data_IF_824340580761
#
_entry.id   IF_824340580761
#
_cell.length_a   1.000
_cell.length_b   1.000
_cell.length_c   1.000
_cell.angle_alpha   90.00
_cell.angle_beta   90.00
_cell.angle_gamma   90.00
#
_symmetry.space_group_name_H-M   'P 1'
#
loop_
_entity.id
_entity.type
_entity.pdbx_description
1 polymer ?
#
# COMPACT_ATOMS: atom_id res chain seq x y z
N UNK A 1 12.22 -8.67 24.94
CA UNK A 1 12.14 -9.17 23.68
C UNK A 1 13.41 -8.99 22.46
N UNK A 2 13.85 -10.07 21.66
CA UNK A 2 15.02 -9.57 20.65
C UNK A 2 14.55 -8.55 19.50
N UNK A 3 15.23 -7.90 19.16
CA UNK A 3 15.32 -7.59 17.98
C UNK A 3 14.40 -8.48 16.90
N UNK A 4 14.83 -9.79 16.78
CA UNK A 4 14.92 -10.55 15.73
C UNK A 4 13.29 -11.03 15.57
N UNK A 5 12.94 -11.38 17.55
CA UNK A 5 11.81 -12.20 17.64
C UNK A 5 10.55 -10.50 17.27
N UNK A 6 10.77 -9.52 17.03
CA UNK A 6 9.89 -8.53 17.34
C UNK A 6 9.39 -8.58 15.19
N UNK A 7 10.64 -8.66 14.54
CA UNK A 7 10.91 -8.62 13.21
C UNK A 7 9.97 -10.00 12.72
N UNK A 8 10.20 -10.92 13.09
CA UNK A 8 9.41 -12.19 12.98
C UNK A 8 7.74 -12.21 13.40
N UNK A 9 7.29 -11.24 14.38
CA UNK A 9 6.42 -11.23 15.08
C UNK A 9 5.44 -10.25 13.52
N UNK A 10 6.41 -9.31 13.46
CA UNK A 10 5.29 -8.24 12.37
C UNK A 10 5.61 -9.13 11.38
N UNK A 11 6.48 -10.22 10.67
CA UNK A 11 6.24 -10.61 9.42
C UNK A 11 4.50 -11.64 9.59
N UNK A 12 4.94 -11.92 10.71
CA UNK A 12 3.75 -13.20 10.65
C UNK A 12 2.55 -12.21 10.86
N UNK A 13 2.35 -10.88 11.42
CA UNK A 13 1.22 -10.20 11.50
C UNK A 13 0.92 -9.82 9.76
N UNK A 14 1.73 -9.19 9.03
CA UNK A 14 1.60 -8.95 7.66
C UNK A 14 0.82 -10.16 6.89
N UNK A 15 1.21 -11.19 7.17
CA UNK A 15 0.96 -12.28 6.41
C UNK A 15 -0.50 -12.81 7.06
N UNK A 16 -0.50 -12.91 8.14
CA UNK A 16 -2.00 -12.97 8.98
C UNK A 16 -3.05 -11.81 8.44
N UNK A 17 -2.89 -10.21 8.05
CA UNK A 17 -3.40 -9.50 7.28
C UNK A 17 -3.62 -9.43 6.11
N UNK A 18 -2.47 -10.05 5.15
CA UNK A 18 -2.29 -10.19 3.47
C UNK A 18 -3.73 -11.37 3.51
N UNK A 19 -3.33 -12.33 3.83
CA UNK A 19 -4.67 -13.31 4.28
C UNK A 19 -6.17 -13.26 4.67
N UNK A 20 -6.34 -12.40 5.69
CA UNK A 20 -7.39 -11.84 6.28
C UNK A 20 -8.40 -11.05 5.13
N UNK A 21 -7.54 -10.39 4.45
CA UNK A 21 -7.94 -9.47 3.54
C UNK A 21 -8.09 -9.55 2.28
N UNK A 22 -6.79 -11.02 1.53
CA UNK A 22 -7.54 -11.38 0.60
C UNK A 22 -8.66 -12.70 0.87
N UNK A 23 -9.20 -12.95 2.25
CA UNK A 23 -10.17 -13.97 1.74
C UNK A 23 -11.48 -13.05 1.83
N UNK A 24 -11.74 -12.06 2.42
CA UNK A 24 -12.41 -10.78 2.86
C UNK A 24 -12.53 -9.92 1.16
N UNK A 25 -11.87 -10.61 0.05
CA UNK A 25 -12.29 -9.87 -1.42
C UNK A 25 -11.56 -8.11 -0.93
N UNK A 26 -10.98 -7.73 -0.19
CA UNK A 26 -11.13 -6.31 -0.01
C UNK A 26 -9.89 -5.86 -1.31
N UNK A 27 -9.48 -6.12 -2.44
CA UNK A 27 -8.74 -5.95 -3.37
C UNK A 27 -10.03 -5.57 -4.33
N UNK A 28 -11.12 -5.65 -4.36
CA UNK A 28 -12.82 -4.97 -4.50
C UNK A 28 -12.69 -4.04 -4.54
N UNK A 29 -12.38 -3.46 -3.53
CA UNK A 29 -12.53 -1.90 -2.73
C UNK A 29 -12.10 -0.64 -4.00
N UNK A 30 -12.97 -0.29 -4.04
CA UNK A 30 -12.92 1.14 -5.20
C UNK A 30 -12.75 0.68 -6.57
N UNK A 31 -11.58 1.00 -7.00
CA UNK A 31 -11.12 0.49 -8.73
C UNK A 31 -10.81 -0.96 -8.69
N UNK A 32 -10.75 -1.37 -8.00
CA UNK A 32 -10.09 -2.87 -8.24
C UNK A 32 -11.48 -3.93 -8.12
N UNK A 33 -12.50 -3.20 -8.60
CA UNK A 33 -13.91 -4.21 -8.95
C UNK A 33 -14.25 -3.95 -9.84
N UNK A 34 -14.16 -2.59 -10.84
CA UNK A 34 -13.85 -2.18 -12.06
C UNK A 34 -12.84 -3.00 -12.53
N UNK A 35 -11.49 -2.88 -11.83
CA UNK A 35 -10.49 -3.64 -12.73
C UNK A 35 -10.62 -5.25 -12.86
N UNK A 36 -10.97 -6.02 -11.62
CA UNK A 36 -11.58 -7.45 -12.04
C UNK A 36 -12.80 -7.89 -13.39
N UNK A 37 -13.53 -6.56 -13.24
CA UNK A 37 -15.04 -6.46 -14.13
C UNK A 37 -14.22 -6.25 -15.63
N UNK A 38 -13.31 -5.82 -16.02
CA UNK A 38 -12.94 -5.10 -17.11
C UNK A 38 -12.04 -6.47 -17.81
N UNK A 39 -10.88 -7.25 -16.70
CA UNK A 39 -10.20 -8.07 -17.07
C UNK A 39 -10.98 -9.42 -17.31
N UNK A 40 -11.90 -9.73 -17.11
CA UNK A 40 -13.00 -10.87 -17.21
C UNK A 40 -13.50 -10.52 -18.04
N UNK A 41 -13.96 -9.44 -18.46
CA UNK A 41 -14.94 -9.43 -20.25
C UNK A 41 -14.06 -8.91 -21.12
N UNK A 42 -12.84 -8.50 -21.33
CA UNK A 42 -11.75 -8.20 -22.14
C UNK A 42 -10.79 -9.98 -22.48
N UNK A 43 -10.49 -11.30 -21.54
CA UNK A 43 -9.80 -12.09 -21.06
C UNK A 43 -8.44 -11.69 -21.33
N UNK A 44 -7.66 -10.52 -21.52
CA UNK A 44 -6.06 -10.19 -21.03
C UNK A 44 -6.36 -8.71 -20.19
N UNK A 45 -4.83 -8.59 -20.03
CA UNK A 45 -4.44 -7.80 -19.04
C UNK A 45 -5.42 -6.15 -19.54
N UNK A 46 -5.64 -5.60 -18.07
CA UNK A 46 -6.25 -4.13 -18.17
C UNK A 46 -5.35 -3.32 -17.70
N UNK A 47 -5.14 -2.01 -18.82
CA UNK A 47 -4.02 -1.32 -18.04
C UNK A 47 -4.80 0.17 -18.51
N UNK A 48 -5.64 0.61 -16.94
CA UNK A 48 -5.81 1.99 -17.00
C UNK A 48 -4.81 3.38 -16.92
N UNK A 49 -4.19 2.63 -17.08
CA UNK A 49 -2.21 3.78 -17.31
C UNK A 49 -1.42 3.06 -17.87
N UNK A 50 -1.34 3.16 -18.95
CA UNK A 50 0.13 1.95 -19.30
C UNK A 50 1.26 2.79 -18.75
N UNK A 51 1.56 3.50 -18.17
CA UNK A 51 2.65 4.14 -17.64
C UNK A 51 2.64 3.24 -16.19
N UNK A 52 2.23 2.52 -15.70
CA UNK A 52 1.90 2.07 -14.47
C UNK A 52 1.45 0.25 -14.59
N UNK A 53 1.85 0.01 -15.82
CA UNK A 53 1.64 -1.84 -16.31
C UNK A 53 2.11 -2.58 -15.81
N UNK A 54 3.40 -2.46 -15.42
CA UNK A 54 3.94 -3.67 -14.57
C UNK A 54 3.43 -4.94 -13.64
N UNK A 55 3.09 -3.15 -12.66
CA UNK A 55 2.66 -3.79 -11.00
C UNK A 55 1.20 -4.55 -11.77
N UNK A 56 0.35 -3.85 -12.74
CA UNK A 56 -0.97 -4.31 -13.02
C UNK A 56 -0.71 -5.78 -13.47
N UNK A 57 0.26 -5.72 -14.35
CA UNK A 57 0.04 -7.52 -15.25
C UNK A 57 0.69 -8.39 -14.04
N UNK A 58 1.65 -8.42 -12.99
CA UNK A 58 2.04 -9.48 -11.92
C UNK A 58 0.74 -9.41 -11.27
N UNK A 59 -0.17 -8.86 -11.04
CA UNK A 59 -1.61 -8.69 -10.14
C UNK A 59 -2.81 -9.40 -10.64
N UNK A 60 -2.88 -9.21 -12.18
CA UNK A 60 -3.68 -9.51 -12.60
C UNK A 60 -3.04 -10.77 -13.63
N UNK A 61 -2.10 -11.54 -13.73
CA UNK A 61 -1.96 -13.01 -14.07
C UNK A 61 -2.44 -14.00 -13.55
N UNK A 62 -2.31 -13.85 -12.06
CA UNK A 62 -3.17 -15.20 -11.66
C UNK A 62 -4.62 -15.58 -11.74
N UNK A 63 -5.02 -13.94 -12.02
CA UNK A 63 -7.10 -14.51 -11.92
C UNK A 63 -7.07 -14.49 -13.90
N UNK A 64 -6.12 -14.15 -14.62
CA UNK A 64 -6.43 -14.62 -15.85
C UNK A 64 -5.89 -15.95 -16.02
N UNK A 65 -4.90 -16.89 -15.64
CA UNK A 65 -4.57 -18.01 -15.46
C UNK A 65 -5.42 -19.48 -14.96
N UNK A 66 -6.47 -18.59 -13.98
CA UNK A 66 -7.58 -19.06 -13.46
C UNK A 66 -8.74 -19.01 -14.63
N UNK A 67 -8.60 -18.09 -15.03
CA UNK A 67 -9.86 -17.86 -15.72
C UNK A 67 -9.66 -18.70 -17.09
N UNK A 68 -8.48 -18.74 -17.66
CA UNK A 68 -8.26 -19.76 -18.73
C UNK A 68 -8.05 -20.84 -18.29
N UNK A 69 -7.99 -21.44 -17.27
CA UNK A 69 -8.46 -22.87 -16.73
C UNK A 69 -9.95 -23.00 -16.23
N UNK A 70 -10.59 -22.21 -16.38
CA UNK A 70 -12.33 -22.58 -16.71
C UNK A 70 -12.46 -22.37 -15.46
N UNK A 71 -12.04 -21.41 -14.42
CA UNK A 71 -12.97 -21.00 -13.26
C UNK A 71 -14.09 -19.95 -13.14
N UNK A 72 -14.95 -19.74 -12.42
CA UNK A 72 -15.86 -18.93 -13.34
C UNK A 72 -16.37 -18.52 -12.13
N UNK A 73 -16.10 -18.56 -10.84
CA UNK A 73 -16.46 -18.21 -9.85
C UNK A 73 -15.72 -16.66 -8.99
N UNK A 74 -16.39 -16.06 -9.57
CA UNK A 74 -15.99 -14.30 -9.11
C UNK A 74 -15.26 -14.38 -8.32
N UNK A 75 -15.94 -15.27 -6.46
CA UNK A 75 -15.23 -14.95 -5.32
C UNK A 75 -13.84 -15.42 -5.38
N UNK A 76 -13.88 -17.09 -6.08
CA UNK A 76 -12.59 -17.34 -5.79
C UNK A 76 -11.82 -16.77 -7.07
N UNK A 77 -11.90 -16.30 -7.85
CA UNK A 77 -11.17 -15.07 -8.92
C UNK A 77 -10.83 -13.42 -8.08
N UNK A 78 -11.86 -13.11 -7.65
CA UNK A 78 -11.87 -12.18 -6.38
C UNK A 78 -10.77 -12.55 -5.54
N UNK A 79 -10.90 -13.66 -4.93
CA UNK A 79 -9.55 -13.69 -3.94
C UNK A 79 -8.16 -14.24 -4.25
N UNK A 80 -8.41 -14.74 -5.44
CA UNK A 80 -7.08 -14.51 -6.07
C UNK A 80 -6.27 -13.11 -6.57
N UNK A 81 -7.15 -12.65 -6.91
CA UNK A 81 -6.64 -11.06 -7.32
C UNK A 81 -6.43 -10.18 -6.31
N UNK A 82 -6.93 -10.49 -4.80
CA UNK A 82 -6.83 -9.69 -3.93
C UNK A 82 -5.63 -10.13 -2.77
N UNK A 83 -4.96 -11.61 -3.17
CA UNK A 83 -4.04 -12.47 -2.98
C UNK A 83 -2.88 -11.70 -3.85
N UNK A 84 -2.76 -11.40 -4.49
CA UNK A 84 -1.84 -11.54 -5.91
C UNK A 84 -1.52 -9.66 -5.06
N UNK A 85 -2.23 -8.82 -4.86
CA UNK A 85 -2.61 -7.53 -4.66
C UNK A 85 -1.80 -7.58 -3.30
N UNK A 86 -2.09 -8.66 -2.47
CA UNK A 86 -1.63 -8.62 -1.03
C UNK A 86 -0.05 -8.93 -0.56
N UNK A 87 0.08 -10.23 -1.33
CA UNK A 87 1.25 -11.07 -1.34
C UNK A 87 2.68 -10.14 -1.93
N UNK A 88 2.41 -9.57 -2.89
CA UNK A 88 3.38 -9.05 -3.17
C UNK A 88 4.21 -7.96 -2.12
N UNK A 89 3.26 -7.09 -1.86
CA UNK A 89 3.68 -5.93 -0.88
C UNK A 89 4.46 -6.67 0.84
N UNK A 90 3.82 -7.30 0.86
CA UNK A 90 3.78 -8.35 2.18
C UNK A 90 5.20 -9.06 1.91
N UNK A 91 5.71 -9.53 1.03
CA UNK A 91 6.92 -10.23 0.62
C UNK A 91 7.96 -9.41 0.47
N UNK A 92 8.02 -8.19 0.00
CA UNK A 92 9.02 -7.19 -0.16
C UNK A 92 8.87 -6.31 1.49
N UNK A 93 7.83 -6.39 2.09
CA UNK A 93 8.32 -5.77 3.83
C UNK A 93 8.86 -7.10 4.49
N UNK A 94 8.65 -8.42 4.63
CA UNK A 94 8.90 -9.59 5.06
C UNK A 94 10.61 -9.51 4.63
N UNK A 95 11.10 -9.77 2.84
CA UNK A 95 12.31 -9.45 2.81
C UNK A 95 13.19 -8.17 3.18
N UNK A 96 12.76 -6.91 3.87
CA UNK A 96 13.30 -5.68 4.18
C UNK A 96 13.48 -6.42 5.70
N UNK A 97 12.48 -6.88 6.61
CA UNK A 97 12.63 -6.86 7.42
C UNK A 97 13.74 -7.97 8.23
N UNK A 98 13.72 -9.31 7.02
CA UNK A 98 14.63 -10.00 7.22
C UNK A 98 16.01 -9.69 6.81
N UNK A 99 16.11 -8.42 6.20
CA UNK A 99 16.93 -7.81 5.71
C UNK A 99 18.26 -7.40 7.00
N UNK A 100 17.20 -6.64 7.28
CA UNK A 100 17.42 -5.37 9.16
C UNK A 100 17.64 -6.26 10.15
N UNK A 101 16.98 -7.55 10.15
CA UNK A 101 16.90 -7.85 11.47
C UNK A 101 17.57 -8.15 12.19
N UNK A 102 19.17 -7.91 11.88
CA UNK A 102 20.46 -7.88 13.01
C UNK A 102 20.85 -6.32 13.84
N UNK A 103 20.16 -5.20 12.62
CA UNK A 103 20.75 -3.95 12.50
C UNK A 103 19.20 -3.29 13.57
N UNK A 104 19.39 -3.27 14.85
CA UNK A 104 18.34 -2.47 15.25
C UNK A 104 18.16 -0.84 14.87
N UNK A 105 18.81 -0.38 14.44
CA UNK A 105 18.40 0.96 14.16
C UNK A 105 17.96 0.69 12.19
N UNK A 106 18.16 0.13 11.41
CA UNK A 106 17.76 -0.22 10.37
C UNK A 106 15.85 -1.11 10.29
N UNK A 107 16.25 -1.89 11.63
CA UNK A 107 14.89 -2.60 11.93
C UNK A 107 13.90 -1.66 12.14
N UNK A 108 13.96 -0.81 13.24
CA UNK A 108 13.33 0.14 14.02
C UNK A 108 12.82 0.96 12.58
N UNK A 109 13.75 1.33 11.61
CA UNK A 109 13.31 2.21 10.20
C UNK A 109 12.17 1.54 9.56
N UNK A 110 12.42 0.20 8.95
CA UNK A 110 11.67 -0.76 8.40
C UNK A 110 10.37 -0.90 9.33
N UNK A 111 10.53 -0.90 10.63
CA UNK A 111 9.22 -0.80 11.26
C UNK A 111 8.19 0.15 11.39
N UNK A 112 8.76 1.65 11.33
CA UNK A 112 8.23 2.61 11.13
C UNK A 112 8.05 3.01 9.87
N UNK A 113 8.66 2.12 8.50
CA UNK A 113 8.12 2.92 7.50
C UNK A 113 6.54 1.69 7.49
N UNK A 114 6.78 0.22 7.72
CA UNK A 114 5.65 -0.44 7.96
C UNK A 114 4.01 0.18 8.60
N UNK A 115 5.11 0.60 10.04
CA UNK A 115 3.47 0.91 10.29
C UNK A 115 2.61 2.64 10.10
N UNK A 116 3.64 3.40 9.54
CA UNK A 116 3.00 4.97 9.61
C UNK A 116 2.83 5.26 7.59
N UNK A 117 3.66 3.94 7.28
CA UNK A 117 3.59 4.34 6.03
C UNK A 117 2.91 2.81 4.72
N UNK A 118 2.57 1.54 5.31
CA UNK A 118 2.02 0.82 4.75
C UNK A 118 0.89 1.12 5.20
N UNK A 119 0.70 -0.07 6.78
CA UNK A 119 -0.78 -0.15 6.98
C UNK A 119 -1.61 0.96 6.97
N UNK A 120 -1.70 2.28 7.26
CA UNK A 120 -1.52 4.10 6.73
C UNK A 120 -2.52 4.06 4.99
N UNK A 121 -1.69 3.05 4.33
CA UNK A 121 -2.10 2.80 2.74
C UNK A 121 -3.04 1.38 2.20
N UNK A 122 -2.65 0.98 3.02
CA UNK A 122 -3.34 -0.55 2.37
C UNK A 122 -4.37 -0.58 2.52
N UNK A 123 -5.73 -0.35 2.95
CA UNK A 123 -6.76 -0.48 2.97
C UNK A 123 -7.36 -0.34 1.08
N UNK A 124 -7.12 0.95 0.46
CA UNK A 124 -6.43 1.37 -0.92
C UNK A 124 -5.38 0.44 -1.39
N UNK A 125 -5.73 -1.20 -1.68
CA UNK A 125 -4.46 -1.70 -1.76
C UNK A 125 -4.16 -2.12 -3.81
N UNK A 126 -5.22 -1.66 -4.69
CA UNK A 126 -5.10 -1.90 -5.71
C UNK A 126 -4.20 -0.75 -6.38
N UNK A 127 -4.04 0.17 -5.45
CA UNK A 127 -3.02 1.44 -6.68
C UNK A 127 -1.69 0.63 -5.99
N UNK A 128 -1.15 1.09 -7.35
CA UNK A 128 0.33 0.32 -7.80
C UNK A 128 1.88 0.60 -6.49
N UNK A 129 1.17 1.99 -6.28
CA UNK A 129 2.21 2.46 -4.95
C UNK A 129 2.55 1.59 -3.97
N UNK A 130 1.24 0.84 -3.59
CA UNK A 130 1.52 -0.41 -2.34
C UNK A 130 2.77 -1.17 -2.71
N UNK A 131 3.02 -1.81 -3.92
CA UNK A 131 3.92 -2.71 -4.58
C UNK A 131 5.36 -1.55 -4.11
N UNK A 132 4.97 -0.63 -5.10
CA UNK A 132 6.14 0.18 -5.69
C UNK A 132 6.89 0.81 -3.91
N UNK A 133 6.32 0.89 -3.26
CA UNK A 133 6.90 1.62 -1.88
C UNK A 133 7.54 0.35 -0.86
N UNK A 134 6.73 -0.91 -0.66
CA UNK A 134 7.51 -1.74 -0.29
C UNK A 134 9.03 -2.91 -1.38
N UNK A 135 8.41 -2.80 -2.60
CA UNK A 135 9.85 -3.15 -3.33
C UNK A 135 10.74 -1.98 -2.88
N UNK A 136 11.02 -0.91 -3.21
CA UNK A 136 11.78 0.51 -2.70
C UNK A 136 12.21 0.25 -1.15
N UNK A 137 11.43 -0.05 -0.24
CA UNK A 137 11.82 -0.37 0.78
C UNK A 137 13.17 -1.43 1.40
N UNK A 138 12.13 -2.79 0.81
CA UNK A 138 13.20 -3.86 0.56
C UNK A 138 14.48 -3.83 -0.37
N UNK A 139 14.15 -3.16 -1.38
CA UNK A 139 15.63 -2.30 -2.02
C UNK A 139 16.54 -1.49 -1.49
N UNK A 140 16.28 -0.57 -0.73
CA UNK A 140 17.23 0.09 0.49
C UNK A 140 17.65 -0.88 1.29
N UNK A 141 16.58 -1.49 2.05
CA UNK A 141 16.95 -2.95 2.68
C UNK A 141 18.17 -3.38 2.30
N UNK A 142 18.56 -4.16 0.69
CA UNK A 142 19.25 -4.86 0.56
C UNK A 142 20.57 -3.61 -0.47
N UNK A 143 20.25 -2.76 -0.16
CA UNK A 143 21.78 -1.57 -0.78
C UNK A 143 22.51 -1.86 0.68
N UNK A 144 21.65 -1.33 1.75
CA UNK A 144 22.80 -1.25 2.91
C UNK A 144 23.46 -1.83 3.35
N UNK A 145 22.37 -3.16 3.46
CA UNK A 145 23.45 -4.42 3.97
C UNK A 145 23.95 -5.23 3.01
N UNK A 146 24.00 -4.98 1.81
CA UNK A 146 25.18 -5.73 1.11
C UNK A 146 26.39 -5.26 1.01
N UNK A 147 27.24 -5.79 1.34
CA UNK A 147 29.18 -6.07 1.02
C UNK A 147 29.65 -5.58 -0.27
N UNK A 148 28.58 -4.96 -1.08
CA UNK A 148 28.65 -4.75 -2.68
C UNK A 148 29.97 -5.39 -3.84
N UNK A 149 29.80 -6.76 -2.93
CA UNK A 149 30.33 -7.63 -3.99
C UNK A 149 29.24 -8.96 -4.19
N UNK A 150 28.42 -9.03 -3.82
CA UNK A 150 27.57 -10.30 -4.26
C UNK A 150 26.79 -10.17 -5.33
N UNK A 151 26.79 -10.94 -6.39
CA UNK A 151 25.99 -10.98 -7.32
C UNK A 151 24.57 -11.10 -7.56
N UNK A 152 24.04 -11.61 -6.24
CA UNK A 152 22.83 -12.08 -5.59
C UNK A 152 22.17 -10.82 -5.26
N UNK A 153 22.34 -9.74 -4.48
CA UNK A 153 22.35 -9.01 -4.17
C UNK A 153 22.70 -7.91 -5.34
N UNK A 154 22.91 -7.35 -6.45
CA UNK A 154 23.38 -6.69 -7.48
C UNK A 154 21.96 -7.60 -8.35
N UNK A 155 21.67 -8.58 -8.67
CA UNK A 155 20.45 -9.70 -9.49
C UNK A 155 19.06 -9.15 -8.87
N UNK A 156 19.04 -9.32 -7.74
CA UNK A 156 17.55 -8.82 -6.92
C UNK A 156 17.23 -7.41 -7.02
N UNK A 157 18.77 -6.58 -6.74
CA UNK A 157 18.32 -4.78 -7.11
C UNK A 157 17.63 -4.76 -8.58
N UNK A 158 18.28 -5.40 -9.66
CA UNK A 158 17.73 -4.81 -11.15
C UNK A 158 16.53 -5.56 -11.53
N UNK A 159 16.16 -6.90 -10.75
CA UNK A 159 14.51 -7.11 -11.04
C UNK A 159 13.74 -6.34 -9.80
N UNK A 160 14.32 -5.85 -8.94
CA UNK A 160 13.29 -4.37 -8.03
C UNK A 160 13.45 -3.84 -9.45
N UNK A 161 14.43 -2.70 -9.78
CA UNK A 161 14.34 -1.59 -10.68
C UNK A 161 13.90 -2.05 -12.03
N UNK A 162 13.85 -3.39 -12.61
CA UNK A 162 12.42 -3.43 -13.73
C UNK A 162 11.27 -3.26 -13.57
N UNK A 163 10.78 -3.89 -12.16
CA UNK A 163 9.32 -3.98 -11.60
C UNK A 163 8.87 -2.81 -11.57
N UNK A 164 10.10 -1.61 -10.80
CA UNK A 164 9.81 -0.14 -10.64
C UNK A 164 9.85 1.02 -11.95
N UNK A 165 9.77 0.59 -13.25
CA UNK A 165 10.41 1.13 -14.38
C UNK A 165 8.56 1.64 -14.77
N UNK A 166 7.80 0.82 -14.37
CA UNK A 166 6.33 0.85 -14.75
C UNK A 166 5.86 1.13 -13.75
N UNK A 167 5.69 1.54 -12.57
CA UNK A 167 5.05 1.59 -11.30
C UNK A 167 4.35 2.72 -10.89
N UNK A 168 4.74 3.64 -10.50
CA UNK A 168 4.37 4.32 -9.79
C UNK A 168 5.07 6.02 -10.13
N UNK A 169 4.32 7.23 -9.73
CA UNK A 169 4.32 8.57 -9.57
C UNK A 169 5.89 8.64 -8.48
N UNK A 170 5.96 8.32 -7.77
CA UNK A 170 6.45 8.63 -6.64
C UNK A 170 8.05 8.00 -7.09
N UNK A 171 8.09 7.51 -7.73
CA UNK A 171 9.28 7.03 -8.36
C UNK A 171 10.58 8.01 -8.67
N UNK A 172 9.90 9.03 -9.37
CA UNK A 172 10.86 10.36 -9.60
C UNK A 172 11.33 10.88 -8.33
N UNK A 173 11.10 10.87 -7.31
CA UNK A 173 12.16 11.33 -6.33
C UNK A 173 12.96 10.15 -5.92
N UNK A 174 11.77 9.08 -5.47
CA UNK A 174 12.17 7.82 -4.68
C UNK A 174 13.60 6.95 -5.27
N UNK A 175 13.73 6.85 -7.35
CA UNK A 175 14.32 6.22 -7.85
C UNK A 175 15.70 6.96 -7.51
N UNK A 176 15.51 7.86 -8.12
CA UNK A 176 17.40 8.55 -8.36
C UNK A 176 17.88 8.25 -6.67
N UNK A 177 17.29 8.58 -5.29
CA UNK A 177 17.35 7.84 -4.25
C UNK A 177 18.01 6.66 -3.80
N UNK A 178 17.15 5.97 -4.28
CA UNK A 178 17.58 4.08 -4.58
C UNK A 178 19.17 4.57 -5.22
N UNK A 179 19.00 4.77 -6.62
CA UNK A 179 20.14 4.60 -7.18
C UNK A 179 21.31 4.98 -6.77
N UNK A 180 21.35 6.09 -6.12
CA UNK A 180 22.67 6.97 -5.38
C UNK A 180 23.36 5.84 -4.30
N UNK A 181 21.88 5.35 -3.34
CA UNK A 181 22.25 4.48 -2.48
C UNK A 181 22.63 2.94 -2.79
N UNK A 182 22.32 2.70 -4.05
CA UNK A 182 22.94 1.30 -4.64
C UNK A 182 24.30 1.83 -5.20
N UNK A 183 24.65 2.63 -5.92
CA UNK A 183 26.41 3.30 -6.47
C UNK A 183 26.75 3.48 -5.50
N UNK A 184 26.43 3.69 -4.37
CA UNK A 184 27.41 3.87 -3.11
C UNK A 184 28.00 2.63 -2.84
N UNK A 185 26.83 1.75 -2.52
CA UNK A 185 27.23 0.43 -2.16
C UNK A 185 28.12 -0.30 -2.87
N UNK A 186 27.77 -0.42 -4.36
CA UNK A 186 28.66 -1.20 -5.20
C UNK A 186 29.88 -0.10 -5.15
N UNK A 187 30.23 1.48 -4.92
CA UNK A 187 31.48 1.57 -4.29
C UNK A 187 32.41 0.92 -2.99
N UNK A 188 31.34 0.46 -2.16
CA UNK A 188 32.41 -0.23 -1.00
C UNK A 188 33.00 -1.22 -1.42
N UNK A 189 32.68 -1.60 -2.61
CA UNK A 189 32.96 -3.36 -2.92
C UNK A 189 33.91 -3.43 -3.95
N UNK A 190 35.07 -4.72 -3.84
CA UNK A 190 35.71 -4.36 -4.68
C UNK A 190 35.64 -5.62 -5.69
N UNK A 191 34.19 -6.26 -5.70
CA UNK A 191 33.83 -6.89 -6.59
C UNK A 191 33.94 -7.21 -8.14
N UNK A 192 33.55 -8.26 -8.61
CA UNK A 192 34.03 -8.36 -10.27
C UNK A 192 33.56 -7.53 -11.07
N UNK A 193 33.93 -7.88 -12.21
CA UNK A 193 33.54 -7.00 -12.83
C UNK A 193 31.53 -7.08 -13.22
N UNK A 194 31.55 -8.09 -13.40
CA UNK A 194 30.15 -8.77 -13.77
C UNK A 194 29.36 -8.55 -12.74
N UNK A 195 29.75 -8.34 -11.54
CA UNK A 195 28.67 -8.02 -10.32
C UNK A 195 28.34 -6.35 -10.03
N UNK A 196 29.45 -5.62 -10.87
CA UNK A 196 29.66 -4.38 -10.89
C UNK A 196 28.62 -3.49 -12.36
N UNK A 197 28.56 -4.35 -12.93
CA UNK A 197 27.71 -4.05 -14.11
C UNK A 197 26.31 -4.39 -13.78
N UNK A 198 25.98 -5.28 -13.01
CA UNK A 198 24.96 -5.51 -12.51
C UNK A 198 24.06 -4.67 -11.48
N UNK A 199 25.00 -4.12 -10.79
CA UNK A 199 24.78 -2.95 -9.71
C UNK A 199 24.60 -1.30 -10.83
N UNK A 200 25.24 -1.58 -11.67
CA UNK A 200 25.15 -0.33 -12.63
C UNK A 200 23.81 -0.26 -13.35
N UNK A 201 23.30 -1.83 -13.77
CA UNK A 201 21.87 -1.70 -14.63
C UNK A 201 21.15 -1.63 -13.82
N UNK A 202 21.06 -2.09 -12.23
CA UNK A 202 20.04 -2.08 -11.62
C UNK A 202 20.17 -0.63 -11.04
N UNK A 203 21.14 0.53 -10.52
CA UNK A 203 20.51 1.76 -10.87
C UNK A 203 20.13 2.36 -11.74
N UNK A 204 20.83 2.10 -12.68
CA UNK A 204 20.19 2.90 -14.33
C UNK A 204 18.61 2.63 -14.36
N UNK A 205 17.90 0.96 -13.98
CA UNK A 205 16.69 0.74 -13.79
C UNK A 205 15.66 1.92 -13.20
N UNK A 206 16.43 1.90 -11.72
CA UNK A 206 15.82 2.83 -11.14
C UNK A 206 15.73 4.59 -11.61
N UNK A 207 16.44 4.53 -12.32
CA UNK A 207 16.76 6.40 -12.99
C UNK A 207 15.36 5.97 -14.00
N UNK A 208 15.63 4.84 -15.02
CA UNK A 208 14.80 4.74 -16.13
C UNK A 208 13.27 5.17 -15.53
N UNK A 209 12.95 4.38 -14.08
CA UNK A 209 11.53 4.24 -13.64
C UNK A 209 11.13 6.16 -13.03
N UNK A 210 12.36 6.60 -12.87
CA UNK A 210 11.87 8.30 -12.35
C UNK A 210 11.53 9.22 -13.83
N UNK A 211 12.30 8.63 -14.85
CA UNK A 211 12.43 9.09 -16.00
C UNK A 211 10.73 9.12 -16.52
N UNK A 212 9.71 7.74 -16.75
CA UNK A 212 9.02 7.63 -16.93
C UNK A 212 7.56 7.89 -16.41
N UNK A 213 7.80 7.82 -14.52
CA UNK A 213 6.97 8.66 -13.33
C UNK A 213 7.07 10.53 -14.41
N UNK A 214 8.59 11.02 -14.74
CA UNK A 214 8.37 12.53 -15.05
C UNK A 214 7.39 12.76 -16.08
N UNK A 215 7.69 11.45 -17.09
CA UNK A 215 7.21 11.76 -18.48
C UNK A 215 5.34 11.42 -18.03
N UNK A 216 4.65 10.60 -17.06
CA UNK A 216 3.63 10.55 -16.89
C UNK A 216 2.99 12.02 -15.96
N UNK A 217 3.56 12.38 -15.53
CA UNK A 217 3.21 13.62 -14.36
C UNK A 217 3.23 14.84 -15.81
N UNK A 218 3.96 14.18 -16.56
CA UNK A 218 3.82 15.81 -17.65
C UNK A 218 2.64 15.73 -18.47
N UNK A 219 2.45 14.31 -18.88
CA UNK A 219 1.40 14.30 -20.05
C UNK A 219 -0.50 14.07 -19.32
N UNK A 220 -0.33 13.76 -18.05
CA UNK A 220 -0.98 14.07 -17.30
C UNK A 220 -1.85 15.07 -15.61
N UNK A 221 -0.53 16.16 -16.42
CA UNK A 221 -0.24 17.22 -15.24
C UNK A 221 -1.93 18.10 -15.28
N UNK A 222 -2.43 18.35 -16.45
CA UNK A 222 -3.22 19.52 -16.55
C UNK A 222 -4.77 18.66 -16.37
N UNK A 223 -5.01 17.27 -16.67
CA UNK A 223 -5.67 16.14 -16.68
C UNK A 223 -7.05 16.54 -15.19
N UNK A 224 -8.32 16.77 -15.81
CA UNK A 224 -9.30 17.47 -14.92
C UNK A 224 -9.32 16.25 -13.50
N UNK A 225 -8.91 15.27 -13.64
CA UNK A 225 -9.12 14.20 -12.74
C UNK A 225 -7.77 14.17 -12.11
N UNK A 226 -6.71 14.60 -12.55
CA UNK A 226 -5.42 15.02 -11.29
C UNK A 226 -5.32 16.31 -11.22
N UNK A 227 -6.19 16.87 -11.03
CA UNK A 227 -6.41 18.55 -10.41
C UNK A 227 -7.16 18.17 -9.59
N UNK A 228 -8.10 17.29 -9.49
CA UNK A 228 -8.86 17.04 -8.19
C UNK A 228 -8.39 15.97 -7.35
N UNK A 229 -7.37 15.45 -7.56
CA UNK A 229 -6.58 14.48 -7.10
C UNK A 229 -5.58 15.15 -6.34
N UNK A 230 -5.04 16.53 -7.21
CA UNK A 230 -3.83 16.96 -6.43
C UNK A 230 -4.63 18.18 -5.09
N UNK A 231 -5.65 18.50 -5.26
CA UNK A 231 -6.58 19.55 -4.68
C UNK A 231 -6.53 19.00 -3.32
N UNK A 232 -7.49 17.32 -3.20
CA UNK A 232 -7.18 16.64 -2.16
C UNK A 232 -6.54 16.20 -1.31
N UNK A 233 -4.79 15.87 -1.87
CA UNK A 233 -3.63 15.57 -1.49
C UNK A 233 -3.73 16.33 -0.13
N UNK A 234 -3.70 17.57 0.63
CA UNK A 234 -3.83 17.83 1.75
C UNK A 234 -4.71 17.20 2.70
N UNK A 235 -5.69 16.66 2.54
CA UNK A 235 -7.24 16.02 2.88
C UNK A 235 -6.33 14.81 3.44
N UNK A 236 -5.00 14.08 3.58
CA UNK A 236 -4.51 13.16 4.20
C UNK A 236 -4.80 12.98 5.55
N UNK A 237 -4.57 14.25 6.29
CA UNK A 237 -4.79 14.38 8.27
C UNK A 237 -6.39 13.52 8.07
N UNK A 238 -7.71 13.39 7.43
CA UNK A 238 -8.43 12.63 8.09
C UNK A 238 -8.17 11.28 7.66
N UNK A 239 -7.14 10.77 7.21
CA UNK A 239 -6.78 9.41 7.53
C UNK A 239 -6.12 9.32 9.13
N UNK A 240 -6.71 9.09 10.50
CA UNK A 240 -6.59 9.12 11.82
C UNK A 240 -5.38 8.13 11.27
N UNK A 241 -4.84 6.83 10.61
CA UNK A 241 -4.42 5.55 10.88
C UNK A 241 -3.18 6.14 10.36
N UNK A 242 -3.00 7.20 9.54
CA UNK A 242 -1.87 8.28 8.90
C UNK A 242 -1.13 9.44 10.08
N UNK A 243 -2.38 10.04 10.46
CA UNK A 243 -2.36 11.18 11.32
C UNK A 243 -1.95 11.10 12.87
N UNK A 244 -2.27 9.81 13.66
CA UNK A 244 -2.02 9.52 14.86
C UNK A 244 -0.70 8.81 14.95
N UNK A 245 -0.45 8.10 14.09
CA UNK A 245 1.11 8.12 13.84
C UNK A 245 2.25 8.66 13.28
N UNK A 246 1.98 9.74 12.24
CA UNK A 246 2.96 10.86 12.24
C UNK A 246 2.86 11.77 13.08
N UNK A 247 2.13 12.19 14.01
CA UNK A 247 1.97 12.73 15.27
C UNK A 247 3.34 12.16 16.26
N UNK A 248 2.84 11.09 16.58
CA UNK A 248 4.11 10.81 17.54
C UNK A 248 5.81 10.41 16.84
N UNK A 249 5.72 10.59 15.57
CA UNK A 249 6.70 10.77 14.86
C UNK A 249 7.52 11.98 14.85
N UNK A 250 6.60 13.48 14.36
CA UNK A 250 6.85 14.16 14.64
C UNK A 250 7.68 14.86 15.99
N UNK A 251 6.51 14.36 16.86
CA UNK A 251 7.06 15.31 18.38
C UNK A 251 7.76 13.88 19.09
N UNK A 252 8.33 12.82 18.58
CA UNK A 252 9.42 12.13 18.85
C UNK A 252 10.98 13.02 17.95
N UNK A 253 10.50 13.34 16.77
CA UNK A 253 11.68 14.03 15.81
C UNK A 253 12.51 15.18 16.39
N UNK A 254 11.37 16.04 16.49
CA UNK A 254 11.21 17.74 17.11
C UNK A 254 12.06 17.54 18.46
N UNK A 255 11.34 16.84 19.16
CA UNK A 255 11.75 16.41 20.41
C UNK A 255 13.62 15.87 20.38
N UNK A 256 14.00 14.55 19.51
CA UNK A 256 15.30 14.12 19.80
C UNK A 256 16.29 15.10 18.95
N UNK A 257 15.85 15.94 17.87
CA UNK A 257 16.43 17.10 16.91
C UNK A 257 17.26 17.98 18.14
N UNK A 258 16.18 18.18 18.80
CA UNK A 258 16.52 19.67 20.30
C UNK A 258 17.19 19.24 21.43
N UNK A 259 16.66 17.76 21.46
CA UNK A 259 17.40 17.20 22.71
C UNK A 259 18.03 15.92 22.85
N UNK A 260 19.09 15.37 22.36
CA UNK A 260 19.26 13.67 21.56
C UNK A 260 19.37 12.92 22.81
N UNK A 261 19.19 13.64 23.86
CA UNK A 261 19.32 12.85 25.40
C UNK A 261 18.26 12.41 25.59
N UNK A 262 17.30 13.11 25.25
CA UNK A 262 15.42 12.87 25.61
C UNK A 262 15.27 11.45 24.89
N UNK A 263 15.64 10.93 23.73
CA UNK A 263 15.43 9.54 23.36
C UNK A 263 15.76 8.22 24.04
N UNK A 264 17.18 8.69 25.21
CA UNK A 264 17.44 7.78 26.47
C UNK A 264 16.64 7.23 27.53
N UNK A 265 15.88 8.56 27.83
CA UNK A 265 14.88 8.50 28.55
C UNK A 265 13.56 8.08 28.44
N UNK A 266 12.39 8.27 29.24
CA UNK A 266 11.23 7.90 29.29
C UNK A 266 9.99 8.91 28.16
N UNK A 267 10.54 9.60 27.75
CA UNK A 267 9.71 10.52 26.79
C UNK A 267 9.41 9.83 25.68
N UNK A 268 10.53 9.05 24.75
CA UNK A 268 9.26 8.28 23.62
C UNK A 268 8.99 7.02 24.26
N UNK A 269 8.69 6.52 24.66
CA UNK A 269 7.74 5.54 25.85
C UNK A 269 6.86 6.02 25.94
N UNK A 270 6.29 6.90 26.63
CA UNK A 270 5.09 7.63 27.02
C UNK A 270 4.55 8.21 25.81
N UNK A 271 5.05 9.03 25.14
CA UNK A 271 4.53 9.78 23.84
C UNK A 271 4.25 8.64 22.85
N UNK A 272 5.27 7.45 22.45
CA UNK A 272 4.48 6.44 21.49
C UNK A 272 3.87 5.09 22.01
N UNK A 273 3.33 5.06 23.66
CA UNK A 273 2.52 4.36 24.08
C UNK A 273 1.14 5.26 24.49
N UNK A 274 1.15 6.67 24.30
CA UNK A 274 -0.27 7.27 24.08
C UNK A 274 -0.60 7.41 22.29
N UNK A 275 0.26 7.14 21.73
CA UNK A 275 -0.15 6.93 20.21
C UNK A 275 -0.41 5.62 20.14
N UNK A 276 0.60 4.61 20.34
CA UNK A 276 -0.35 3.23 20.39
C UNK A 276 -2.04 2.94 20.68
N UNK A 277 -1.83 3.59 21.95
CA UNK A 277 -3.22 3.61 22.87
C UNK A 277 -4.69 4.25 21.81
N UNK A 278 -3.91 5.45 21.52
CA UNK A 278 -4.88 6.06 20.10
C UNK A 278 -4.97 5.48 19.11
N UNK A 279 -4.37 4.83 18.40
CA UNK A 279 -4.19 4.16 16.99
C UNK A 279 -5.46 2.89 17.23
N UNK A 280 -5.12 2.19 18.60
CA UNK A 280 -5.65 0.83 18.97
C UNK A 280 -7.18 1.31 18.90
N UNK A 281 -7.25 2.68 20.29
CA UNK A 281 -8.64 2.55 19.69
C UNK A 281 -9.44 3.53 18.86
N UNK A 282 -8.79 4.01 18.07
CA UNK A 282 -9.68 4.98 16.97
C UNK A 282 -11.06 4.51 16.12
N UNK A 283 -10.87 3.11 15.73
CA UNK A 283 -12.07 2.40 15.43
C UNK A 283 -13.09 2.69 16.20
N UNK A 284 -13.12 2.63 17.26
CA UNK A 284 -14.26 2.71 18.51
C UNK A 284 -14.71 4.65 18.46
N UNK A 285 -13.86 5.00 18.60
CA UNK A 285 -14.16 6.79 18.27
C UNK A 285 -15.39 7.16 17.66
N UNK A 286 -15.61 6.39 17.05
CA UNK A 286 -16.69 6.94 16.13
C UNK A 286 -18.14 6.92 17.05
N UNK A 287 -18.13 5.48 17.93
CA UNK A 287 -19.42 5.17 19.18
C UNK A 287 -19.27 6.77 19.84
N UNK A 288 -18.28 7.79 19.84
CA UNK A 288 -18.40 8.91 20.84
C UNK A 288 -18.18 10.26 20.05
N UNK A 289 -17.58 9.83 18.98
CA UNK A 289 -17.39 11.28 17.81
C UNK A 289 -17.86 10.64 16.78
N UNK A 290 -19.09 10.34 15.71
CA UNK A 290 -19.54 10.19 14.56
C UNK A 290 -18.67 11.22 13.51
N UNK A 291 -18.06 11.93 13.91
CA UNK A 291 -17.28 12.61 12.36
C UNK A 291 -15.77 11.97 12.97
N UNK A 292 -15.09 11.43 13.76
CA UNK A 292 -13.87 10.45 13.95
C UNK A 292 -13.98 9.30 13.34
N UNK A 293 -13.72 9.67 11.99
CA UNK A 293 -14.04 8.50 10.71
C UNK A 293 -12.89 7.65 10.30
N UNK A 294 -12.29 6.58 10.49
CA UNK A 294 -11.31 5.81 9.56
C UNK A 294 -12.10 5.83 8.32
N UNK A 295 -11.97 6.46 7.37
CA UNK A 295 -12.41 7.22 6.22
C UNK A 295 -11.83 6.42 5.18
N UNK A 296 -11.94 5.24 4.27
CA UNK A 296 -11.06 4.48 3.66
C UNK A 296 -11.09 5.06 2.81
N UNK A 297 -11.12 5.99 1.92
CA UNK A 297 -10.68 6.44 0.54
C UNK A 297 -9.59 7.55 1.08
N UNK A 298 -9.81 7.77 1.86
CA UNK A 298 -8.01 8.59 2.80
C UNK A 298 -6.83 8.27 2.50
N UNK A 299 -7.43 7.18 2.35
CA UNK A 299 -5.99 5.77 2.56
C UNK A 299 -5.58 6.20 1.14
N UNK A 300 -6.17 6.52 0.19
CA UNK A 300 -5.37 6.58 -1.40
C UNK A 300 -5.27 8.42 -1.24
N UNK A 301 -5.48 8.84 -0.51
CA UNK A 301 -5.30 10.40 -0.52
C UNK A 301 -3.72 10.45 0.07
N UNK A 302 -3.83 9.97 1.17
CA UNK A 302 -2.84 10.02 1.82
C UNK A 302 -0.93 9.50 1.46
N UNK A 303 -1.65 8.70 0.24
CA UNK A 303 0.06 8.25 -0.68
C UNK A 303 0.74 8.88 -0.90
N UNK A 304 0.54 10.69 -0.99
CA UNK A 304 1.54 11.44 -1.16
C UNK A 304 2.02 11.55 -0.69
N UNK A 305 1.20 12.22 0.78
CA UNK A 305 1.96 12.05 2.10
C UNK A 305 2.91 10.87 2.52
N UNK A 306 2.67 9.93 2.58
CA UNK A 306 2.94 8.20 2.87
C UNK A 306 4.17 8.51 2.19
N UNK A 307 4.16 8.42 0.83
CA UNK A 307 5.54 8.59 -0.48
C UNK A 307 6.56 9.67 0.36
N UNK A 308 6.12 10.86 0.70
CA UNK A 308 7.21 11.83 0.92
C UNK A 308 7.87 11.17 2.88
N UNK A 309 7.11 10.67 3.01
CA UNK A 309 7.74 10.72 4.62
C UNK A 309 8.21 8.93 4.50
N UNK A 310 8.07 8.06 3.35
CA UNK A 310 9.07 7.10 3.16
C UNK A 310 10.57 7.97 2.54
N UNK A 311 10.77 8.64 1.83
CA UNK A 311 11.88 9.67 1.26
C UNK A 311 12.37 9.70 2.69
N UNK A 312 11.94 10.75 3.70
CA UNK A 312 12.53 10.82 4.64
C UNK A 312 13.41 9.87 5.32
N UNK A 313 12.26 8.73 5.72
CA UNK A 313 12.50 7.59 6.50
C UNK A 313 13.91 6.67 5.44
N UNK A 314 14.16 6.61 4.38
CA UNK A 314 14.41 5.83 3.53
C UNK A 314 15.70 6.66 3.68
N UNK A 315 16.27 8.19 3.45
CA UNK A 315 17.30 9.02 3.55
C UNK A 315 17.77 8.42 5.09
N UNK A 316 16.87 8.84 5.82
CA UNK A 316 17.54 8.36 7.14
C UNK A 316 18.13 7.13 7.65
N UNK A 317 18.01 6.23 7.04
CA UNK A 317 18.25 4.93 6.70
C UNK A 317 20.39 4.76 6.31
N UNK A 318 19.68 5.57 5.08
CA UNK A 318 21.07 5.65 4.07
C UNK A 318 22.06 6.48 4.69
N UNK A 319 21.77 7.75 5.32
CA UNK A 319 22.98 8.64 6.77
C UNK A 319 23.08 7.92 7.58
N UNK A 320 22.40 6.86 8.39
CA UNK A 320 23.17 5.90 8.90
C UNK A 320 23.92 5.07 8.98
N UNK A 321 23.92 4.49 7.63
CA UNK A 321 24.89 4.02 7.50
C UNK A 321 26.50 4.53 6.37
N UNK A 322 25.88 5.55 5.93
CA UNK A 322 26.95 6.14 5.13
C UNK A 322 27.47 7.09 5.58
N UNK A 323 27.12 8.07 6.49
CA UNK A 323 27.16 9.19 7.25
C UNK A 323 28.70 8.64 8.46
N UNK A 324 29.81 9.07 7.94
CA UNK A 324 31.35 8.68 9.16
C UNK A 324 30.99 9.73 10.27
N UNK A 325 30.18 10.89 10.38
CA UNK A 325 30.14 12.11 11.37
C UNK A 325 29.06 12.46 11.51
N UNK A 326 27.87 11.06 11.94
CA UNK A 326 26.30 11.66 12.44
C UNK A 326 26.10 12.68 13.07
N UNK A 327 25.17 13.57 12.78
CA UNK A 327 24.44 14.66 13.49
C UNK A 327 24.41 14.18 15.13
N UNK A 328 23.93 14.55 16.43
CA UNK A 328 24.36 13.83 17.53
C UNK A 328 22.64 13.12 17.93
N UNK A 329 21.78 13.47 17.04
CA UNK A 329 20.37 12.89 17.27
C UNK A 329 20.82 10.87 16.62
N UNK A 330 21.33 11.01 15.59
CA UNK A 330 21.69 9.70 14.80
C UNK A 330 22.42 8.97 15.74
N UNK A 331 23.43 9.81 16.44
CA UNK A 331 24.62 8.99 17.51
C UNK A 331 24.09 8.40 18.60
N UNK A 332 22.34 9.35 19.52
CA UNK A 332 21.82 8.87 20.37
C UNK A 332 21.03 7.55 19.77
N UNK A 333 20.64 7.51 18.87
CA UNK A 333 19.72 6.23 17.72
C UNK A 333 20.52 5.07 17.87
N UNK A 334 21.97 5.66 17.98
CA UNK A 334 22.84 3.99 17.55
C UNK A 334 23.23 3.19 19.00
N UNK A 335 22.95 4.26 19.63
CA UNK A 335 22.65 3.61 21.35
C UNK A 335 22.31 1.70 21.28
N UNK A 336 22.63 0.61 21.67
CA UNK A 336 21.95 -0.23 21.85
C UNK A 336 20.61 -0.02 22.51
N UNK A 337 20.72 0.19 23.59
CA UNK A 337 19.25 0.82 24.38
C UNK A 337 18.19 0.99 23.82
N UNK A 338 18.87 2.18 23.13
CA UNK A 338 17.72 3.30 22.49
C UNK A 338 16.80 2.53 20.97
N UNK A 339 18.20 2.04 19.92
CA UNK A 339 17.58 1.03 19.11
C UNK A 339 16.51 0.01 19.56
N UNK A 340 17.49 -0.52 20.76
CA UNK A 340 16.18 -1.22 21.21
C UNK A 340 15.04 -1.63 21.37
N UNK A 341 14.50 0.02 22.03
CA UNK A 341 13.36 0.51 22.58
C UNK A 341 12.50 0.71 21.09
N UNK A 342 13.00 1.39 20.45
CA UNK A 342 12.45 1.68 18.82
C UNK A 342 11.67 0.77 18.44
N UNK A 343 12.64 -0.44 18.37
CA UNK A 343 12.22 -1.77 17.90
C UNK A 343 11.23 -1.67 18.48
N UNK A 344 10.94 -1.68 19.58
CA UNK A 344 9.67 -2.19 20.55
C UNK A 344 8.78 -1.71 19.92
N UNK A 345 8.93 0.10 20.53
CA UNK A 345 7.91 1.16 20.31
C UNK A 345 7.41 1.20 18.51
N UNK A 346 7.85 0.58 17.84
CA UNK A 346 7.78 0.57 16.18
C UNK A 346 6.88 -0.78 16.13
N UNK A 347 7.41 -1.81 16.53
CA UNK A 347 6.50 -3.25 16.40
C UNK A 347 4.91 -3.32 17.17
N UNK A 348 5.16 -2.03 18.42
CA UNK A 348 3.85 -2.28 18.84
C UNK A 348 2.97 -1.07 18.24
N UNK A 349 3.42 -0.22 17.41
CA UNK A 349 2.86 0.50 16.90
C UNK A 349 2.22 -0.12 15.51
N UNK A 350 2.97 -0.73 14.77
CA UNK A 350 2.84 -1.62 13.81
C UNK A 350 1.37 -2.71 14.03
N UNK A 351 1.64 -3.39 15.63
CA UNK A 351 0.83 -4.14 16.18
C UNK A 351 -0.43 -3.42 16.24
N UNK A 352 -0.45 -2.15 17.11
CA UNK A 352 -1.51 -1.36 17.35
C UNK A 352 -2.67 -1.22 15.54
N UNK A 353 -1.44 -0.59 14.88
CA UNK A 353 -2.13 -0.03 13.08
C UNK A 353 -2.61 -1.13 12.49
N UNK A 354 -2.66 -2.57 13.18
CA UNK A 354 -3.36 -3.92 12.54
C UNK A 354 -4.93 -3.82 13.00
N UNK A 355 -5.28 -2.85 14.10
CA UNK A 355 -6.69 -3.24 15.13
C UNK A 355 -7.51 -2.08 13.84
N UNK A 356 -7.16 -0.56 13.42
CA UNK A 356 -8.20 -0.27 12.34
C UNK A 356 -8.15 -0.89 11.08
N UNK A 357 -6.83 -1.73 10.80
CA UNK A 357 -7.37 -2.66 9.66
C UNK A 357 -8.05 -3.58 9.38
N UNK A 358 -8.04 -4.05 10.37
CA UNK A 358 -8.71 -5.04 10.56
C UNK A 358 -10.21 -5.07 10.89
N UNK A 359 -10.59 -3.90 11.01
CA UNK A 359 -11.70 -3.11 11.72
C UNK A 359 -12.22 -2.66 10.56
N UNK A 360 -11.77 -1.82 9.67
CA UNK A 360 -12.58 -1.52 8.25
C UNK A 360 -12.66 -3.10 7.61
N UNK A 361 -11.89 -3.61 7.15
CA UNK A 361 -12.20 -5.16 6.86
C UNK A 361 -13.30 -5.95 6.95
N UNK A 362 -13.32 -5.88 8.65
CA UNK A 362 -15.17 -6.19 8.73
C UNK A 362 -16.20 -5.56 8.32
N UNK A 363 -15.70 -4.31 8.41
CA UNK A 363 -17.10 -3.07 7.90
C UNK A 363 -17.25 -3.51 6.54
N UNK A 364 -15.99 -3.72 5.63
CA UNK A 364 -15.75 -4.00 4.62
C UNK A 364 -17.05 -5.39 3.75
N UNK A 365 -16.64 -6.53 4.47
CA UNK A 365 -16.94 -7.49 4.69
C UNK A 365 -18.65 -8.04 4.46
N UNK A 366 -18.89 -6.92 5.62
CA UNK A 366 -20.61 -6.75 5.81
C UNK A 366 -21.11 -6.27 4.80
N UNK A 367 -20.36 -4.63 4.51
CA UNK A 367 -21.08 -3.82 2.85
C UNK A 367 -20.59 -4.63 1.45
N UNK A 368 -20.03 -5.67 1.50
CA UNK A 368 -19.97 -6.71 -0.04
C UNK A 368 -21.45 -7.81 0.33
N UNK A 369 -21.34 -8.17 2.04
CA UNK A 369 -22.38 -9.24 1.58
C UNK A 369 -23.97 -8.03 1.42
N UNK A 370 -24.03 -6.94 2.21
CA UNK A 370 -25.40 -6.22 1.74
C UNK A 370 -25.44 -5.66 0.31
N UNK A 371 -24.70 -5.54 -0.31
CA UNK A 371 -24.57 -5.19 -1.63
C UNK A 371 -24.96 -6.98 -2.64
N UNK A 372 -24.60 -7.63 -2.28
CA UNK A 372 -24.56 -9.13 -3.04
C UNK A 372 -26.52 -9.70 -2.21
N UNK A 373 -27.17 -9.71 -1.70
CA UNK A 373 -28.46 -9.74 -0.99
C UNK A 373 -28.95 -8.16 -1.72
N UNK A 374 -28.78 -7.37 -1.88
CA UNK A 374 -29.53 -6.55 -2.99
C UNK A 374 -29.72 -6.65 -4.64
N UNK A 375 -28.48 -7.22 -4.78
CA UNK A 375 -28.46 -7.49 -6.21
C UNK A 375 -28.99 -9.06 -6.62
N UNK A 376 -28.43 -10.18 -5.87
CA UNK A 376 -29.33 -11.16 -6.37
C UNK A 376 -30.91 -11.09 -5.70
N UNK A 377 -31.63 -10.35 -5.02
CA UNK A 377 -33.27 -10.51 -5.04
C UNK A 377 -33.76 -9.31 -5.88
N UNK A 378 -32.80 -8.47 -6.72
CA UNK A 378 -33.41 -7.62 -7.87
C UNK A 378 -33.12 -8.15 -9.07
N UNK A 379 -33.93 -7.17 -10.09
CA UNK A 379 -33.54 -7.10 -11.23
C UNK A 379 -33.77 -6.12 -12.16
N UNK A 380 -32.77 -5.59 -13.23
CA UNK A 380 -32.54 -4.68 -14.10
C UNK A 380 -31.75 -3.47 -13.30
N UNK A 381 -31.95 -2.07 -13.27
CA UNK A 381 -31.24 -0.75 -12.53
C UNK A 381 -31.78 -0.50 -11.31
N UNK A 382 -30.73 -0.64 -10.48
CA UNK A 382 -31.49 -0.27 -8.68
C UNK A 382 -30.54 0.77 -8.73
N UNK A 383 -31.33 2.22 -8.34
CA UNK A 383 -30.63 2.87 -7.60
C UNK A 383 -30.14 3.23 -6.46
N UNK A 384 -29.19 3.41 -6.16
CA UNK A 384 -28.11 3.54 -5.00
C UNK A 384 -28.87 4.29 -3.65
N UNK A 385 -29.64 5.70 -4.10
CA UNK A 385 -29.91 6.66 -3.44
C UNK A 385 -31.37 5.93 -3.05
N UNK A 386 -31.65 4.66 -3.44
CA UNK A 386 -33.08 3.87 -2.94
C UNK A 386 -32.90 3.15 -2.14
N UNK A 387 -32.03 2.60 -1.68
CA UNK A 387 -31.11 1.56 -0.91
C UNK A 387 -30.07 1.92 0.31
N UNK A 388 -30.10 1.85 1.51
CA UNK A 388 -29.51 2.13 2.99
C UNK A 388 -28.20 2.24 2.60
N UNK A 389 -27.49 1.93 1.70
CA UNK A 389 -26.57 2.36 0.70
C UNK A 389 -25.72 3.64 1.66
N UNK A 390 -26.53 4.71 1.76
CA UNK A 390 -26.21 5.80 2.12
C UNK A 390 -26.03 6.02 3.94
N UNK A 391 -26.60 4.71 4.34
CA UNK A 391 -26.87 4.91 5.96
C UNK A 391 -25.51 3.93 6.19
N UNK A 392 -24.83 4.33 7.74
CA UNK A 392 -24.08 3.74 8.40
C UNK A 392 -24.00 2.13 9.11
N UNK A 393 -23.26 1.50 8.44
CA UNK A 393 -21.77 1.91 8.36
C UNK A 393 -21.48 1.86 6.97
N UNK A 394 -22.31 1.56 6.15
CA UNK A 394 -22.19 1.25 4.45
C UNK A 394 -21.86 2.46 3.74
N UNK A 395 -22.09 3.60 4.19
CA UNK A 395 -21.83 5.07 3.82
C UNK A 395 -20.09 4.87 3.70
N UNK A 396 -19.30 4.26 4.22
CA UNK A 396 -17.90 4.62 4.23
C UNK A 396 -17.30 4.07 3.16
N UNK A 397 -17.85 2.67 2.09
CA UNK A 397 -17.57 2.39 1.16
C UNK A 397 -18.21 3.11 -0.36
N UNK A 398 -19.57 3.52 -0.38
CA UNK A 398 -19.83 4.51 -0.79
C UNK A 398 -19.23 5.46 -2.28
N UNK A 399 -18.62 4.29 -3.03
CA UNK A 399 -18.62 4.99 -4.78
C UNK A 399 -18.96 5.06 -5.59
N UNK A 400 -19.78 6.05 -6.21
CA UNK A 400 -20.54 6.43 -7.46
C UNK A 400 -20.65 5.72 -8.40
N UNK A 401 -19.10 5.49 -8.81
CA UNK A 401 -19.01 5.06 -9.93
C UNK A 401 -18.00 3.21 -9.97
N UNK A 402 -17.57 2.87 -8.63
CA UNK A 402 -17.69 1.41 -8.64
C UNK A 402 -18.80 0.60 -8.44
N UNK A 403 -19.80 1.47 -7.79
CA UNK A 403 -21.32 0.24 -7.98
C UNK A 403 -21.67 -0.79 -8.92
N UNK A 404 -21.61 -0.22 -9.96
CA UNK A 404 -22.15 -1.07 -11.13
C UNK A 404 -21.05 -2.50 -11.36
N UNK A 405 -19.49 -2.24 -11.50
CA UNK A 405 -18.71 -2.96 -11.58
C UNK A 405 -19.28 -4.24 -10.09
N UNK A 406 -19.39 -3.49 -9.00
CA UNK A 406 -19.22 -3.89 -8.15
C UNK A 406 -20.28 -4.69 -7.91
N UNK A 407 -21.67 -4.70 -8.41
CA UNK A 407 -22.40 -5.34 -8.20
C UNK A 407 -22.40 -6.56 -9.06
N UNK A 408 -21.84 -6.31 -10.10
CA UNK A 408 -21.24 -7.06 -11.62
C UNK A 408 -20.72 -8.53 -10.65
N UNK A 409 -19.55 -8.42 -10.17
CA UNK A 409 -18.81 -9.16 -9.98
C UNK A 409 -19.24 -9.63 -8.39
N UNK A 410 -20.30 -9.14 -7.60
CA UNK A 410 -20.51 -9.77 -6.02
C UNK A 410 -21.60 -10.50 -6.22
N UNK A 411 -22.38 -9.93 -7.62
CA UNK A 411 -23.77 -11.24 -8.17
C UNK A 411 -23.44 -12.81 -7.94
N UNK A 412 -24.74 -13.76 -8.17
CA UNK A 412 -24.88 -14.85 -8.57
C UNK A 412 -25.07 -15.28 -10.11
N UNK A 413 -25.86 -13.61 -10.17
CA UNK A 413 -25.93 -14.09 -11.90
C UNK A 413 -26.09 -12.60 -12.31
N UNK A 414 -24.42 -12.64 -12.81
CA UNK A 414 -23.99 -11.38 -13.66
C UNK A 414 -24.92 -11.07 -14.55
N UNK A 415 -25.54 -9.64 -14.53
CA UNK A 415 -26.52 -9.63 -16.22
C UNK A 415 -27.39 -9.38 -15.02
N UNK A 416 -27.90 -9.83 -14.20
CA UNK A 416 -29.10 -9.93 -14.13
C UNK A 416 -29.65 -8.50 -13.15
N UNK A 417 -28.88 -8.11 -12.03
CA UNK A 417 -29.16 -7.06 -11.69
C UNK A 417 -27.75 -5.65 -11.00
N UNK A 418 -28.21 -3.92 -11.77
CA UNK A 418 -26.79 -3.60 -11.61
C UNK A 418 -27.41 -2.39 -10.35
N UNK A 419 -26.55 -1.90 -9.33
CA UNK A 419 -26.63 -0.85 -8.69
C UNK A 419 -25.80 0.40 -8.87
N UNK A 420 -26.66 1.30 -9.59
CA UNK A 420 -26.44 2.76 -10.42
C UNK A 420 -26.43 4.03 -9.65
N UNK A 421 -25.93 4.76 -9.39
CA UNK A 421 -26.20 6.09 -8.36
C UNK A 421 -26.37 7.04 -9.86
N UNK A 422 -27.60 8.10 -9.37
CA UNK A 422 -27.85 9.65 -10.12
C UNK A 422 -26.89 10.37 -10.58
N UNK A 423 -25.50 9.98 -10.96
CA UNK A 423 -24.71 10.35 -11.76
C UNK A 423 -24.31 10.24 -13.08
N UNK A 424 -23.58 11.34 -14.44
CA UNK A 424 -24.13 11.22 -15.67
C UNK A 424 -23.10 10.28 -16.10
N UNK A 425 -21.88 9.67 -15.63
CA UNK A 425 -20.89 9.22 -15.69
C UNK A 425 -20.07 9.28 -16.78
N UNK A 426 -19.90 10.52 -17.38
CA UNK A 426 -18.91 10.71 -18.32
C UNK A 426 -18.11 11.06 -18.41
N UNK A 427 -17.48 11.00 -16.98
CA UNK A 427 -15.88 11.42 -16.18
C UNK A 427 -15.02 10.20 -16.18
N UNK A 428 -15.82 9.38 -15.50
CA UNK A 428 -15.17 7.71 -15.01
C UNK A 428 -16.27 6.92 -15.35
N UNK A 429 -17.03 5.91 -16.53
CA UNK A 429 -17.69 4.79 -16.80
C UNK A 429 -16.58 3.87 -16.84
N UNK A 430 -16.84 3.05 -15.60
CA UNK A 430 -16.33 1.73 -15.69
C UNK A 430 -16.82 0.63 -16.93
N UNK A 431 -18.18 1.07 -17.26
CA UNK A 431 -19.08 0.79 -18.21
C UNK A 431 -20.50 1.20 -17.96
N UNK A 432 -21.23 1.97 -18.65
CA UNK A 432 -22.29 2.54 -18.58
C UNK A 432 -24.12 1.47 -18.88
N UNK A 433 -24.05 0.76 -17.61
CA UNK A 433 -25.47 0.09 -17.67
C UNK A 433 -27.18 1.00 -18.58
N UNK A 434 -26.80 2.05 -18.26
CA UNK A 434 -27.91 3.22 -18.80
C UNK A 434 -27.85 3.33 -20.30
N UNK A 435 -26.43 2.95 -21.17
CA UNK A 435 -26.57 3.37 -22.14
C UNK A 435 -26.49 1.44 -23.19
N UNK A 436 -26.79 0.82 -21.82
CA UNK A 436 -26.80 -1.25 -22.78
C UNK A 436 -25.26 -1.23 -22.45
N UNK A 437 -23.85 -1.07 -21.97
CA UNK A 437 -22.92 -1.15 -22.53
C UNK A 437 -22.81 -2.04 -20.94
N UNK A 438 -23.28 -3.84 -20.77
CA UNK A 438 -23.07 -4.13 -19.55
C UNK A 438 -21.91 -5.13 -19.85
N UNK A 439 -21.40 -5.55 -18.82
CA UNK A 439 -20.22 -6.35 -19.20
C UNK A 439 -20.18 -7.92 -19.53
N UNK A 440 -19.37 -8.35 -20.36
CA UNK A 440 -19.94 -10.03 -20.59
C UNK A 440 -19.19 -11.12 -19.91
N UNK A 441 -20.10 -10.87 -18.80
CA UNK A 441 -19.80 -11.92 -17.46
C UNK A 441 -20.71 -13.59 -17.84
N UNK A 442 -20.87 -13.57 -18.79
CA UNK A 442 -21.75 -14.78 -19.16
C UNK A 442 -21.32 -16.09 -18.46
N UNK A 443 -21.69 -17.27 -18.00
CA UNK A 443 -21.21 -17.78 -17.12
C UNK A 443 -20.32 -17.56 -15.24
N UNK A 444 -19.99 -16.76 -15.64
CA UNK A 444 -19.43 -16.12 -14.09
C UNK A 444 -20.42 -16.23 -13.24
N UNK A 445 -19.98 -16.29 -12.04
CA UNK A 445 -21.00 -15.68 -10.67
C UNK A 445 -20.69 -16.04 -9.34
N UNK A 446 -20.46 -15.04 -8.32
CA UNK A 446 -20.42 -14.86 -7.08
C UNK A 446 -20.45 -16.90 -6.05
N UNK A 447 -20.26 -17.78 -6.06
CA UNK A 447 -20.12 -18.69 -5.08
C UNK A 447 -20.37 -18.52 -3.55
N UNK A 448 -20.53 -20.03 -3.26
CA UNK A 448 -20.32 -19.80 -1.62
C UNK A 448 -19.47 -19.90 -1.17
#
# INVERSE_FOLDING_TARGET
MSPVAVARSIAVLLWALALHNTVTCRGLFWDGASFLVNLLDHGHFHDFYAARAHVDWVTQAPVLLLAEAGVRDTRMLAIAYSAALFALPTAFYHLALVRVRRDPVLLAAVLAIIAAVYLPTSFFIVGEYNVAFACITAAMAVALTTDGTRRRDAALLLAFGLLCLRSYEATIYLGPLLAAAILWSARRGGGDPGTKILFQLAALAFIGAALVSAVTIFDYWDHPHFMKVRSTSVDFWQNMQFAIPLAGFLICLVAGVRRPAWLQGRGPVVVMGVIVVLLAVSPWWRIVHAPSILYPPSHYVARQAAGMLLAALLIGMWLQVAYRNPPAIFVAVRQPEVASRMVLLFGALAVAGAIPDIALTRLWSGHIEQLRLVVDQRTGIVRAETLPLHDWPTKLFFQDWSYPALSAVVSRAPGQSYIVSDQDYLSNPPFEPACGMLPKLEGYGWRR
#
